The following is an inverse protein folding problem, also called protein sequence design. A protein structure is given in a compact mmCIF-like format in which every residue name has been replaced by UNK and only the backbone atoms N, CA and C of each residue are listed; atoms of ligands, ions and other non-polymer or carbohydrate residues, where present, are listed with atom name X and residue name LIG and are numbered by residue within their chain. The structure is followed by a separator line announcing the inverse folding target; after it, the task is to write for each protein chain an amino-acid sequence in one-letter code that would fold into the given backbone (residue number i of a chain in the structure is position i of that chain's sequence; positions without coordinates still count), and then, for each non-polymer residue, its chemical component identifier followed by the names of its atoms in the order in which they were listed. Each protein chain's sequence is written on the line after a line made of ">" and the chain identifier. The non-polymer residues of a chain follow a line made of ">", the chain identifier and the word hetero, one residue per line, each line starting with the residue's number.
data_IF_995301839522
#
_entry.id   IF_995301839522
#
_cell.length_a   1.000
_cell.length_b   1.000
_cell.length_c   1.000
_cell.angle_alpha   90.00
_cell.angle_beta   90.00
_cell.angle_gamma   90.00
#
_symmetry.space_group_name_H-M   'P 1'
#
loop_
_entity.id
_entity.type
_entity.pdbx_description
1 polymer ?
#
# COMPACT_ATOMS: atom_id res chain seq x y z
N UNK A 1 -16.99 8.82 -6.61
CA UNK A 1 -17.03 8.68 -7.61
C UNK A 1 -15.89 9.07 -8.50
N UNK A 2 -15.26 10.06 -8.44
CA UNK A 2 -13.94 10.77 -8.85
C UNK A 2 -12.71 9.35 -8.64
N UNK A 3 -12.16 8.80 -7.76
CA UNK A 3 -11.81 7.78 -7.86
C UNK A 3 -11.95 6.67 -8.46
N UNK A 4 -13.50 6.15 -8.54
CA UNK A 4 -13.61 5.32 -10.03
C UNK A 4 -13.27 5.41 -10.51
N UNK A 5 -13.35 7.15 -11.25
CA UNK A 5 -13.34 7.62 -12.84
C UNK A 5 -11.88 7.70 -12.81
N UNK A 6 -11.23 8.05 -11.85
CA UNK A 6 -9.49 7.74 -12.22
C UNK A 6 -9.23 6.27 -12.38
N UNK A 7 -9.58 5.57 -11.55
CA UNK A 7 -9.46 4.08 -11.65
C UNK A 7 -9.31 3.72 -13.66
N UNK A 8 -10.84 3.50 -13.97
CA UNK A 8 -11.29 3.44 -15.05
C UNK A 8 -10.42 4.17 -15.88
N UNK A 9 -9.81 5.34 -15.46
CA UNK A 9 -8.73 5.93 -16.79
C UNK A 9 -7.60 5.11 -16.86
N UNK A 10 -7.32 4.88 -15.93
CA UNK A 10 -5.59 4.17 -15.34
C UNK A 10 -5.70 2.78 -15.93
N UNK A 11 -6.88 2.11 -15.71
CA UNK A 11 -7.00 1.29 -16.42
C UNK A 11 -6.98 1.07 -18.11
N UNK A 12 -8.05 2.05 -18.39
CA UNK A 12 -7.96 2.13 -20.08
C UNK A 12 -6.72 2.47 -20.93
N UNK A 13 -5.61 3.19 -19.79
CA UNK A 13 -4.15 3.56 -20.68
C UNK A 13 -3.30 2.35 -20.22
N UNK A 14 -3.15 1.88 -19.32
CA UNK A 14 -3.08 0.35 -18.73
C UNK A 14 -2.83 -0.80 -20.26
N UNK A 15 -4.14 -0.93 -20.47
CA UNK A 15 -4.88 -1.59 -21.70
C UNK A 15 -4.14 -1.02 -23.33
N UNK A 16 -3.98 0.10 -23.02
CA UNK A 16 -4.04 0.73 -24.09
C UNK A 16 -2.27 0.64 -24.36
N UNK A 17 -1.38 0.19 -23.14
CA UNK A 17 0.04 0.04 -23.35
C UNK A 17 0.94 1.02 -22.62
N UNK A 18 0.04 2.05 -21.94
CA UNK A 18 0.70 3.19 -21.64
C UNK A 18 1.58 2.59 -20.23
N UNK A 19 2.53 3.18 -19.76
CA UNK A 19 3.30 2.88 -18.83
C UNK A 19 3.01 4.15 -17.47
N UNK A 20 2.28 4.47 -16.56
CA UNK A 20 1.99 5.14 -15.91
C UNK A 20 3.53 5.20 -14.63
N UNK A 21 4.26 5.87 -14.40
CA UNK A 21 5.56 6.01 -13.15
C UNK A 21 5.33 7.32 -12.68
N UNK A 22 6.14 7.78 -11.54
CA UNK A 22 6.17 8.91 -10.61
C UNK A 22 7.32 8.60 -9.51
N UNK A 23 7.85 9.53 -9.93
CA UNK A 23 9.20 9.38 -8.39
C UNK A 23 9.17 10.52 -8.31
N UNK A 24 9.22 10.96 -6.65
CA UNK A 24 9.21 11.73 -6.02
C UNK A 24 10.35 11.45 -4.74
N UNK A 25 11.86 12.53 -4.68
CA UNK A 25 12.93 12.15 -3.98
C UNK A 25 12.40 12.49 -2.96
N UNK A 26 12.62 11.90 -1.58
CA UNK A 26 11.94 12.54 -0.31
C UNK A 26 13.48 12.53 0.53
N UNK A 27 14.42 12.10 0.42
CA UNK A 27 16.04 11.88 0.62
C UNK A 27 16.94 11.57 -0.40
N UNK A 28 18.26 11.93 0.29
CA UNK A 28 19.17 11.22 -0.70
C UNK A 28 19.10 9.81 -0.36
N UNK A 29 19.20 9.20 -1.75
CA UNK A 29 18.67 7.37 -1.74
C UNK A 29 17.75 7.12 -1.44
N UNK A 30 16.40 7.81 -0.97
CA UNK A 30 15.11 7.25 -0.65
C UNK A 30 13.91 7.96 -1.56
N UNK A 31 13.79 7.39 -2.19
CA UNK A 31 12.26 7.88 -3.18
C UNK A 31 11.33 7.12 -3.25
N UNK A 32 10.28 8.50 -2.96
CA UNK A 32 8.65 7.45 -3.28
C UNK A 32 8.53 7.35 -4.76
N UNK A 33 8.17 5.62 -5.25
CA UNK A 33 8.31 5.52 -6.55
C UNK A 33 7.23 4.82 -6.79
N UNK A 34 6.66 5.16 -7.56
CA UNK A 34 5.26 4.54 -8.29
C UNK A 34 5.39 4.15 -9.36
N UNK A 35 4.82 2.91 -9.80
CA UNK A 35 4.46 2.09 -11.54
C UNK A 35 3.43 1.61 -10.92
N UNK A 36 2.57 1.43 -12.13
CA UNK A 36 1.04 0.67 -12.55
C UNK A 36 1.68 -0.48 -13.52
N UNK A 37 1.47 -1.55 -12.98
CA UNK A 37 1.66 -2.85 -13.37
C UNK A 37 0.76 -3.27 -13.90
N UNK A 38 0.35 -4.31 -14.45
CA UNK A 38 -0.52 -5.29 -15.10
C UNK A 38 -1.24 -6.13 -13.48
N UNK A 39 -0.35 -6.23 -12.65
CA UNK A 39 -0.74 -7.20 -11.14
C UNK A 39 -1.55 -5.78 -10.31
N UNK A 40 -0.83 -5.02 -9.85
CA UNK A 40 -0.98 -3.17 -9.39
C UNK A 40 -2.33 -2.71 -9.82
N UNK A 41 -2.88 -2.86 -11.28
CA UNK A 41 -3.93 -2.93 -11.50
C UNK A 41 -5.45 -3.28 -11.43
N UNK A 42 -4.67 -5.11 -11.20
CA UNK A 42 -5.44 -5.64 -10.79
C UNK A 42 -6.64 -5.70 -9.32
N UNK A 43 -5.28 -5.22 -8.58
CA UNK A 43 -5.63 -5.09 -7.46
C UNK A 43 -6.11 -3.80 -6.74
N UNK A 44 -6.03 -2.62 -7.64
CA UNK A 44 -6.55 -1.15 -7.72
C UNK A 44 -8.08 -1.60 -8.25
N UNK A 45 -8.37 -2.46 -9.01
CA UNK A 45 -9.31 -2.38 -10.07
C UNK A 45 -10.78 -3.61 -9.00
N UNK A 46 -9.71 -4.28 -8.43
CA UNK A 46 -10.83 -5.09 -7.24
C UNK A 46 -11.06 -4.22 -5.76
N UNK A 47 -9.71 -3.78 -5.56
CA UNK A 47 -9.99 -2.73 -4.29
C UNK A 47 -11.27 -1.49 -4.58
N UNK A 48 -11.28 -1.29 -5.92
CA UNK A 48 -12.29 -0.14 -6.04
C UNK A 48 -13.62 -0.47 -6.02
N UNK A 49 -13.84 -1.73 -6.61
CA UNK A 49 -15.10 -2.36 -6.26
C UNK A 49 -15.33 -2.98 -4.89
N UNK A 50 -14.44 -3.50 -4.24
CA UNK A 50 -15.25 -3.91 -3.43
C UNK A 50 -15.90 -2.66 -2.32
N UNK A 51 -14.45 -1.62 -2.19
CA UNK A 51 -15.01 -0.41 -1.78
C UNK A 51 -16.05 -0.08 -2.01
N UNK A 52 -16.88 0.20 -3.13
CA UNK A 52 -17.73 0.82 -3.73
C UNK A 52 -18.75 -0.11 -3.04
N UNK A 53 -19.38 -1.29 -3.23
CA UNK A 53 -19.73 -2.12 -2.56
C UNK A 53 -20.04 -2.06 -0.83
N UNK A 54 -18.52 -1.85 -0.38
CA UNK A 54 -18.49 -2.01 1.14
C UNK A 54 -19.29 -0.45 1.44
N UNK A 55 -18.73 0.86 0.46
CA UNK A 55 -19.36 1.86 1.19
C UNK A 55 -20.71 2.46 0.49
N UNK A 56 -21.46 1.31 0.09
CA UNK A 56 -23.39 1.46 0.10
C UNK A 56 -23.28 0.73 0.96
N UNK A 57 -23.18 -0.30 1.25
CA UNK A 57 -23.30 -1.13 2.77
C UNK A 57 -23.21 -0.24 4.18
N UNK A 58 -22.08 0.32 4.18
CA UNK A 58 -21.61 1.62 5.26
C UNK A 58 -22.56 2.75 5.74
N UNK A 59 -22.98 3.39 4.18
CA UNK A 59 -23.74 3.90 4.35
C UNK A 59 -24.94 3.69 5.18
N UNK A 60 -25.99 2.86 4.89
CA UNK A 60 -27.27 1.82 5.98
C UNK A 60 -26.63 1.70 6.62
N UNK A 61 -25.64 0.83 7.14
CA UNK A 61 -25.09 0.60 8.66
C UNK A 61 -24.97 1.30 9.52
N UNK A 62 -24.30 2.34 9.20
CA UNK A 62 -23.95 3.61 9.78
C UNK A 62 -25.04 4.83 10.09
N UNK A 63 -26.15 4.47 9.56
CA UNK A 63 -27.37 5.75 9.62
C UNK A 63 -27.84 5.35 11.24
N UNK A 64 -27.61 6.48 11.71
CA UNK A 64 -27.75 7.31 13.32
C UNK A 64 -26.67 7.13 13.82
N UNK A 65 -26.01 6.17 13.52
CA UNK A 65 -24.42 5.98 14.15
C UNK A 65 -23.50 7.43 14.34
N UNK A 66 -23.29 7.86 15.85
CA UNK A 66 -22.41 8.80 16.55
C UNK A 66 -20.78 8.33 15.47
N UNK A 67 -20.43 9.84 15.17
CA UNK A 67 -18.89 10.16 14.44
C UNK A 67 -18.92 8.77 13.14
N UNK A 68 -20.24 8.64 12.34
CA UNK A 68 -20.24 8.79 11.00
C UNK A 68 -18.94 9.03 9.79
N UNK A 69 -18.76 10.85 10.16
CA UNK A 69 -17.95 11.58 9.00
C UNK A 69 -16.21 10.69 9.31
N UNK A 70 -16.33 10.42 10.68
CA UNK A 70 -14.82 9.84 11.10
C UNK A 70 -15.02 8.57 10.55
N UNK A 71 -15.59 7.86 10.78
CA UNK A 71 -15.62 6.60 10.40
C UNK A 71 -15.07 6.72 9.06
N UNK A 72 -15.72 7.44 7.73
CA UNK A 72 -15.92 7.41 6.48
C UNK A 72 -14.52 8.27 6.08
N UNK A 73 -13.95 9.20 6.48
CA UNK A 73 -12.61 9.81 6.34
C UNK A 73 -11.59 8.29 6.42
N UNK A 74 -11.29 7.43 7.45
CA UNK A 74 -10.20 6.58 7.77
C UNK A 74 -10.69 5.66 6.69
N UNK A 75 -12.23 5.08 6.65
CA UNK A 75 -11.90 4.36 5.26
C UNK A 75 -11.71 4.79 4.12
N UNK A 76 -11.78 5.81 4.09
CA UNK A 76 -10.85 6.14 2.37
C UNK A 76 -9.75 6.50 2.64
N UNK A 77 -9.28 6.72 3.59
CA UNK A 77 -7.94 6.39 3.66
C UNK A 77 -7.13 5.73 3.81
N UNK A 78 -7.64 4.48 3.84
CA UNK A 78 -7.17 3.02 4.34
C UNK A 78 -7.08 2.59 2.78
N UNK A 79 -8.22 2.73 2.27
CA UNK A 79 -8.39 2.49 0.61
C UNK A 79 -7.39 3.43 -0.63
N UNK A 80 -6.87 4.95 0.28
CA UNK A 80 -5.66 5.18 -0.28
C UNK A 80 -4.37 4.45 -0.56
N UNK A 81 -4.48 4.11 0.93
CA UNK A 81 -3.17 3.40 1.42
C UNK A 81 -2.95 2.06 0.37
N UNK A 82 -4.26 1.46 0.48
CA UNK A 82 -4.25 0.25 -0.24
C UNK A 82 -3.61 0.11 -1.75
N UNK A 83 -4.35 1.36 -2.85
CA UNK A 83 -4.18 1.86 -3.73
C UNK A 83 -2.42 2.29 -3.58
N UNK A 84 -2.17 2.90 -2.75
CA UNK A 84 -0.32 3.43 -2.88
C UNK A 84 0.29 1.85 -2.38
N UNK A 85 0.00 0.89 -1.87
CA UNK A 85 0.62 -0.45 -1.61
C UNK A 85 0.35 -0.81 -2.89
N UNK A 86 -0.51 -0.99 -4.03
CA UNK A 86 -0.62 -1.68 -5.15
C UNK A 86 0.28 -1.08 -6.27
N UNK A 87 0.31 0.30 -6.32
CA UNK A 87 1.57 1.08 -7.26
C UNK A 87 2.81 1.12 -6.58
N UNK A 88 3.11 0.90 -5.62
CA UNK A 88 4.45 0.65 -4.94
C UNK A 88 5.11 0.56 -5.90
N UNK A 89 6.28 0.88 -6.42
CA UNK A 89 7.81 -0.14 -7.32
C UNK A 89 8.76 0.28 -6.73
N UNK A 90 8.97 0.44 -5.15
CA UNK A 90 10.06 -0.31 -4.41
C UNK A 90 9.30 -0.58 -2.72
N UNK A 91 10.48 -1.37 -2.42
CA UNK A 91 10.24 -1.40 -1.29
C UNK A 91 10.15 -0.20 -0.03
N UNK A 92 10.40 0.84 -0.07
CA UNK A 92 10.26 1.94 0.90
C UNK A 92 8.83 2.63 0.45
N UNK A 93 8.56 2.40 -0.94
CA UNK A 93 7.34 3.33 -1.18
C UNK A 93 6.24 2.15 -0.30
N UNK A 94 6.04 0.99 -0.60
CA UNK A 94 5.41 -0.04 -0.19
C UNK A 94 5.01 -0.09 1.63
N UNK A 95 6.11 -0.09 2.26
CA UNK A 95 6.26 0.01 3.49
C UNK A 95 5.41 1.46 4.17
N UNK A 96 6.22 2.70 3.39
CA UNK A 96 5.32 3.83 3.77
C UNK A 96 3.52 3.84 3.72
N UNK A 97 3.25 3.45 2.54
CA UNK A 97 1.71 3.19 2.48
C UNK A 97 1.38 2.27 3.21
N UNK A 98 2.32 0.92 3.29
CA UNK A 98 1.55 -0.40 4.23
C UNK A 98 1.47 0.48 5.96
N UNK A 99 2.32 1.25 6.27
CA UNK A 99 2.47 2.10 7.97
C UNK A 99 1.10 2.84 7.75
N UNK A 100 1.03 3.63 7.00
CA UNK A 100 -0.15 4.50 6.54
C UNK A 100 -1.53 3.39 6.72
N UNK A 101 -1.70 2.60 5.73
CA UNK A 101 -2.66 1.53 6.07
C UNK A 101 -3.02 1.12 7.50
N UNK A 102 -2.51 0.30 8.34
CA UNK A 102 -2.24 0.14 9.63
C UNK A 102 -2.38 1.26 10.87
N UNK A 103 -1.96 2.45 10.62
CA UNK A 103 -2.54 3.64 11.57
C UNK A 103 -3.90 3.86 11.10
N UNK A 104 -4.13 3.99 9.53
CA UNK A 104 -5.40 4.44 9.32
C UNK A 104 -6.48 3.54 9.67
N UNK A 105 -6.42 1.95 9.98
CA UNK A 105 -7.27 1.21 10.56
C UNK A 105 -7.46 1.15 11.87
N UNK A 106 -6.55 1.43 12.40
CA UNK A 106 -6.60 1.49 14.36
C UNK A 106 -8.08 2.13 14.39
N UNK A 107 -8.11 3.82 13.93
CA UNK A 107 -9.19 4.25 14.41
C UNK A 107 -11.07 4.21 14.21
N UNK A 108 -10.64 3.27 12.93
CA UNK A 108 -11.81 2.34 12.50
C UNK A 108 -11.78 0.45 13.53
N UNK A 109 -10.65 0.21 13.72
CA UNK A 109 -11.14 -1.09 14.78
C UNK A 109 -11.50 -0.06 16.27
N UNK A 110 -11.37 1.10 16.66
CA UNK A 110 -11.52 1.77 17.85
C UNK A 110 -13.18 2.22 17.61
N UNK A 111 -13.63 2.34 16.71
CA UNK A 111 -14.62 3.42 16.16
C UNK A 111 -15.77 3.51 17.32
N UNK A 112 -16.20 1.92 17.42
CA UNK A 112 -17.16 1.98 18.78
C UNK A 112 -16.63 2.66 20.08
N UNK A 113 -15.73 2.84 20.72
CA UNK A 113 -14.92 3.14 21.78
C UNK A 113 -15.64 2.56 22.91
N UNK A 114 -15.98 1.23 22.73
CA UNK A 114 -15.73 0.29 23.88
C UNK A 114 -14.43 -0.32 24.83
N UNK A 115 -14.60 0.05 25.96
CA UNK A 115 -13.31 -0.77 27.01
C UNK A 115 -12.62 -1.95 25.70
N UNK A 116 -13.71 -2.44 25.75
CA UNK A 116 -13.12 -3.71 24.71
C UNK A 116 -12.92 -3.57 23.27
N UNK A 117 -13.11 -2.72 23.25
CA UNK A 117 -12.53 -2.27 21.09
C UNK A 117 -11.34 -1.49 21.67
N UNK A 118 -10.79 -0.25 22.79
CA UNK A 118 -9.88 0.52 22.99
C UNK A 118 -8.83 -0.88 23.38
N UNK A 119 -9.37 -2.15 23.95
CA UNK A 119 -8.04 -3.35 24.04
C UNK A 119 -7.42 -3.88 22.98
N UNK A 120 -8.72 -4.49 22.28
CA UNK A 120 -8.73 -4.78 21.30
C UNK A 120 -7.57 -3.93 19.89
N UNK A 121 -7.77 -2.77 19.55
CA UNK A 121 -7.30 -1.71 18.83
C UNK A 121 -5.79 -1.57 19.21
N UNK A 122 -5.53 -1.45 20.58
CA UNK A 122 -4.13 -1.49 21.71
C UNK A 122 -3.40 -2.41 21.18
N UNK A 123 -3.89 -3.82 21.57
CA UNK A 123 -2.99 -5.36 20.94
C UNK A 123 -2.95 -5.09 19.40
N UNK A 124 -3.82 -4.47 18.88
CA UNK A 124 -3.73 -4.27 17.03
C UNK A 124 -2.43 -3.58 16.79
N UNK A 125 -2.46 -2.52 17.66
CA UNK A 125 -1.52 -1.38 17.28
C UNK A 125 0.11 -2.10 17.62
N UNK A 126 -0.10 -2.93 18.32
CA UNK A 126 1.32 -3.60 19.21
C UNK A 126 1.88 -4.52 18.28
N UNK A 127 0.66 -5.22 17.28
CA UNK A 127 1.26 -6.32 16.58
C UNK A 127 1.39 -5.89 15.08
N UNK A 128 1.11 -4.77 14.86
CA UNK A 128 0.92 -3.74 13.60
C UNK A 128 2.67 -3.19 13.57
N UNK A 129 3.15 -2.73 14.16
CA UNK A 129 3.93 -1.51 14.86
C UNK A 129 5.26 -2.95 15.17
N UNK A 130 5.54 -3.75 16.04
CA UNK A 130 6.37 -4.90 15.88
C UNK A 130 6.60 -5.34 14.27
N UNK A 131 5.69 -5.76 13.50
CA UNK A 131 5.41 -5.93 12.34
C UNK A 131 5.94 -5.65 11.02
N UNK A 132 5.93 -3.83 11.39
CA UNK A 132 6.16 -2.91 10.52
C UNK A 132 7.34 -2.70 10.67
N UNK A 133 8.14 -2.90 12.16
CA UNK A 133 9.51 -2.55 12.37
C UNK A 133 10.36 -3.82 11.96
N UNK A 134 10.08 -4.66 11.83
CA UNK A 134 10.04 -5.84 11.49
C UNK A 134 10.91 -5.89 10.27
N UNK A 135 9.83 -5.56 9.32
CA UNK A 135 9.44 -4.85 7.43
C UNK A 135 10.47 -3.81 7.85
N UNK A 136 10.90 -2.72 8.16
CA UNK A 136 11.78 -1.77 8.29
C UNK A 136 12.61 -2.41 8.25
N UNK A 137 13.63 -3.36 9.35
CA UNK A 137 14.81 -3.83 9.12
C UNK A 137 15.06 -4.54 7.99
N UNK A 138 14.22 -5.26 7.66
CA UNK A 138 14.31 -6.34 6.31
C UNK A 138 14.53 -5.18 5.34
N UNK A 139 13.53 -4.62 5.07
CA UNK A 139 14.32 -3.41 3.85
C UNK A 139 15.60 -2.81 4.14
N UNK A 140 15.76 -2.40 5.10
CA UNK A 140 17.15 -1.78 5.25
C UNK A 140 18.52 -2.79 5.03
N UNK A 141 18.09 -3.60 5.50
CA UNK A 141 18.65 -4.49 5.39
C UNK A 141 19.07 -5.12 4.16
N UNK A 142 17.95 -5.26 3.34
CA UNK A 142 18.00 -5.51 1.78
C UNK A 142 19.08 -4.23 1.06
N UNK A 143 18.63 -3.20 1.68
CA UNK A 143 18.86 -1.85 0.45
C UNK A 143 20.44 -2.03 1.03
N UNK A 144 20.97 -2.38 2.05
CA UNK A 144 22.26 -2.47 2.25
C UNK A 144 22.86 -3.43 1.35
N UNK A 145 22.94 -4.90 1.45
CA UNK A 145 23.48 -5.64 0.63
C UNK A 145 22.96 -5.42 -0.61
N UNK A 146 22.48 -5.21 -1.72
CA UNK A 146 21.86 -4.67 -2.38
C UNK A 146 22.39 -3.47 -3.91
N UNK A 147 21.91 -2.16 -2.31
CA UNK A 147 22.15 -0.79 -3.07
C UNK A 147 21.38 -0.15 -3.34
N UNK A 148 19.72 -1.10 -4.08
CA UNK A 148 18.28 -0.62 -3.99
C UNK A 148 17.55 -1.44 -3.57
N UNK A 149 16.21 -0.97 -3.91
CA UNK A 149 15.02 -1.70 -3.10
C UNK A 149 14.10 -1.48 -4.19
N UNK A 150 14.02 -1.49 -5.19
CA UNK A 150 13.28 -1.59 -6.53
C UNK A 150 12.59 -3.02 -6.66
N UNK A 151 11.36 -2.73 -6.93
CA UNK A 151 10.91 -3.97 -7.99
C UNK A 151 11.57 -4.44 -9.21
N UNK A 152 12.02 -5.56 -9.03
CA UNK A 152 12.21 -6.18 -10.43
C UNK A 152 11.64 -7.17 -10.97
N UNK A 153 11.67 -7.38 -12.24
CA UNK A 153 11.44 -8.39 -12.92
C UNK A 153 11.97 -9.68 -12.47
N UNK A 154 11.27 -11.10 -12.18
CA UNK A 154 12.29 -12.20 -11.57
C UNK A 154 12.57 -12.01 -10.31
N UNK A 155 12.10 -11.16 -9.16
CA UNK A 155 12.69 -10.49 -7.91
C UNK A 155 14.15 -10.45 -7.97
N UNK A 156 14.60 -10.79 -6.55
CA UNK A 156 15.99 -10.34 -5.77
C UNK A 156 16.37 -11.39 -6.68
N UNK A 157 16.30 -13.11 -6.39
CA UNK A 157 17.25 -14.24 -7.15
C UNK A 157 17.86 -13.44 -8.84
N UNK A 158 16.91 -12.96 -9.38
CA UNK A 158 17.71 -12.26 -10.73
C UNK A 158 18.62 -11.33 -10.60
N UNK A 159 18.99 -10.20 -9.81
CA UNK A 159 19.34 -9.70 -8.98
C UNK A 159 21.09 -10.11 -8.87
N UNK A 160 20.97 -11.65 -7.75
CA UNK A 160 22.06 -11.75 -7.22
C UNK A 160 22.06 -12.51 -8.39
N UNK A 161 21.55 -13.14 -9.43
CA UNK A 161 22.10 -13.86 -10.40
C UNK A 161 22.61 -13.42 -11.79
N UNK A 162 22.61 -12.16 -11.85
CA UNK A 162 23.12 -11.37 -12.52
C UNK A 162 25.06 -10.86 -12.86
N UNK A 163 24.94 -10.99 -11.76
CA UNK A 163 26.34 -10.39 -11.03
C UNK A 163 27.59 -12.04 -11.13
N UNK A 164 27.03 -13.15 -11.02
CA UNK A 164 27.15 -14.58 -10.63
C UNK A 164 27.92 -14.69 -11.93
N UNK A 165 27.15 -14.26 -13.34
CA UNK A 165 27.01 -14.58 -14.46
C UNK A 165 28.06 -13.77 -15.55
N UNK A 166 28.71 -12.53 -14.51
CA UNK A 166 29.45 -12.09 -15.38
C UNK A 166 30.68 -11.82 -14.80
N UNK A 167 31.19 -12.85 -14.04
CA UNK A 167 32.81 -13.32 -13.20
C UNK A 167 32.73 -14.50 -13.61
N UNK A 168 32.39 -14.90 -14.32
CA UNK A 168 32.82 -16.40 -14.85
C UNK A 168 33.38 -16.71 -16.41
N UNK A 169 33.85 -15.73 -16.34
CA UNK A 169 34.05 -15.01 -18.07
C UNK A 169 35.43 -14.36 -17.76
N UNK A 170 36.82 -15.26 -17.26
CA UNK A 170 38.23 -15.53 -17.68
C UNK A 170 38.46 -16.72 -17.99
#
# INVERSE_FOLDING_TARGET
>A
FAKLGLVLLLLAGVAAGDEFGLRYAVLPGLDLAFKVDALGMLFITLSAILWLFTTLYAIGYLEGAPHRSRFFGFFSLCVTATMGIAMAANLFTFFVFYELLTLSTFPLVVHRGTDKAMRGGTIYLAYTLVGGTALLTGIVWLHHLLGHSEFAHGGIAAALGGDSAGQLKI
#
